data_IF_726458737465
#
_entry.id   IF_726458737465
#
_cell.length_a   1.000
_cell.length_b   1.000
_cell.length_c   1.000
_cell.angle_alpha   90.00
_cell.angle_beta   90.00
_cell.angle_gamma   90.00
#
_symmetry.space_group_name_H-M   'P 1'
#
loop_
_entity.id
_entity.type
_entity.pdbx_description
1 polymer ?
#
# COMPACT_ATOMS: atom_id res chain seq x y z
N UNK A 1 -3.34 -28.27 4.33
CA UNK A 1 -4.14 -28.04 3.18
C UNK A 1 -5.02 -27.03 3.87
N UNK A 2 -4.68 -25.64 4.11
CA UNK A 2 -5.57 -24.54 4.55
C UNK A 2 -6.22 -23.89 3.04
N UNK A 3 -6.04 -23.66 1.87
CA UNK A 3 -6.50 -23.50 1.10
C UNK A 3 -8.37 -23.21 1.25
N UNK A 4 -8.93 -21.86 2.44
CA UNK A 4 -10.02 -21.30 2.38
C UNK A 4 -10.52 -20.14 1.36
N UNK A 5 -11.37 -20.76 0.61
CA UNK A 5 -11.85 -19.96 -0.91
C UNK A 5 -13.07 -19.01 -0.40
N UNK A 6 -13.39 -18.68 1.15
CA UNK A 6 -14.41 -18.34 1.50
C UNK A 6 -13.88 -16.93 1.95
N UNK A 7 -12.56 -16.43 1.86
CA UNK A 7 -11.75 -15.00 2.17
C UNK A 7 -11.86 -14.20 1.48
N UNK A 8 -11.30 -15.17 -0.23
CA UNK A 8 -11.37 -14.36 -1.53
C UNK A 8 -12.26 -13.47 -2.09
N UNK A 9 -13.22 -13.34 -0.90
CA UNK A 9 -14.60 -11.83 -1.16
C UNK A 9 -14.05 -10.61 -0.27
N UNK A 10 -13.59 -10.99 0.88
CA UNK A 10 -13.09 -9.70 1.41
C UNK A 10 -11.72 -9.56 1.86
N UNK A 11 -10.37 -10.20 1.18
CA UNK A 11 -9.63 -10.35 1.38
C UNK A 11 -9.08 -8.90 -0.24
N UNK A 12 -9.56 -8.71 -0.61
CA UNK A 12 -9.70 -7.85 -1.83
C UNK A 12 -8.44 -6.47 -1.12
N UNK A 13 -7.40 -6.37 -1.20
CA UNK A 13 -7.01 -5.29 -0.59
C UNK A 13 -5.60 -4.30 -2.08
N UNK A 14 -6.01 -3.18 -1.98
CA UNK A 14 -5.28 -2.23 -3.23
C UNK A 14 -3.76 -3.04 -3.86
N UNK A 15 -3.28 -3.28 -2.98
CA UNK A 15 -2.00 -4.48 -4.02
C UNK A 15 -2.47 -5.47 -4.79
N UNK A 16 -3.22 -6.56 -3.90
CA UNK A 16 -3.78 -7.90 -4.88
C UNK A 16 -4.81 -7.56 -5.90
N UNK A 17 -5.89 -6.16 -6.06
CA UNK A 17 -6.77 -5.59 -7.41
C UNK A 17 -5.50 -5.00 -8.28
N UNK A 18 -4.48 -4.28 -7.79
CA UNK A 18 -3.35 -3.44 -8.70
C UNK A 18 -2.37 -5.13 -9.27
N UNK A 19 -2.44 -5.76 -8.29
CA UNK A 19 -1.62 -6.83 -9.78
C UNK A 19 -2.61 -7.96 -10.56
N UNK A 20 -3.85 -7.52 -10.03
CA UNK A 20 -5.07 -8.12 -10.69
C UNK A 20 -5.00 -7.45 -12.44
N UNK A 21 -4.96 -6.21 -12.34
CA UNK A 21 -5.16 -5.32 -13.23
C UNK A 21 -4.17 -5.31 -14.20
N UNK A 22 -2.58 -5.40 -13.28
CA UNK A 22 -1.54 -4.69 -14.02
C UNK A 22 -1.15 -6.04 -14.40
N UNK A 23 -0.96 -7.14 -13.85
CA UNK A 23 -0.18 -8.50 -14.77
C UNK A 23 -1.32 -9.11 -14.93
N UNK A 24 -2.49 -9.13 -14.83
CA UNK A 24 -3.76 -10.13 -15.56
C UNK A 24 -4.09 -9.61 -16.31
N UNK A 25 -4.32 -8.09 -16.63
CA UNK A 25 -5.33 -7.79 -17.32
C UNK A 25 -4.40 -7.07 -18.30
N UNK A 26 -3.13 -7.09 -18.24
CA UNK A 26 -2.63 -5.87 -19.00
C UNK A 26 -2.71 -4.54 -18.65
N UNK A 27 -3.30 -3.92 -17.63
CA UNK A 27 -3.99 -2.99 -17.69
C UNK A 27 -2.52 -1.84 -16.98
N UNK A 28 -1.33 -2.03 -17.53
CA UNK A 28 0.08 -1.78 -16.80
C UNK A 28 -0.33 0.62 -16.01
N UNK A 29 -0.90 1.13 -17.09
CA UNK A 29 -1.00 2.59 -16.51
C UNK A 29 -2.01 2.32 -15.63
N UNK A 30 -3.15 1.84 -15.07
CA UNK A 30 -3.97 1.76 -14.17
C UNK A 30 -2.86 1.10 -13.27
N UNK A 31 -2.50 0.31 -12.82
CA UNK A 31 -1.95 -0.54 -12.00
C UNK A 31 -0.43 0.61 -12.05
N UNK A 32 0.18 1.01 -12.81
CA UNK A 32 1.48 2.13 -12.38
C UNK A 32 0.54 3.09 -11.29
N UNK A 33 -0.49 3.93 -11.82
CA UNK A 33 -1.14 5.12 -11.33
C UNK A 33 -1.26 4.49 -10.05
N UNK A 34 -2.09 3.40 -9.50
CA UNK A 34 -2.12 2.76 -8.21
C UNK A 34 -1.37 2.72 -7.50
N UNK A 35 -0.57 2.36 -7.56
CA UNK A 35 0.60 2.28 -7.49
C UNK A 35 1.69 3.44 -6.89
N UNK A 36 2.03 4.50 -7.67
CA UNK A 36 2.19 5.93 -7.71
C UNK A 36 1.06 6.39 -6.45
N UNK A 37 -0.16 6.17 -6.21
CA UNK A 37 -0.77 6.97 -5.49
C UNK A 37 -0.49 6.41 -3.68
N UNK A 38 -0.37 4.76 -3.62
CA UNK A 38 -0.12 4.41 -2.57
C UNK A 38 1.50 4.87 -2.19
N UNK A 39 2.44 4.69 -3.17
CA UNK A 39 3.54 5.48 -2.60
C UNK A 39 3.36 6.89 -1.81
N UNK A 40 2.55 7.60 -2.46
CA UNK A 40 2.45 9.09 -2.10
C UNK A 40 2.11 8.89 -0.96
N UNK A 41 0.40 8.70 0.04
CA UNK A 41 -0.06 8.13 0.63
C UNK A 41 1.08 7.49 1.80
N UNK A 42 1.97 6.19 1.68
CA UNK A 42 2.89 5.86 2.59
C UNK A 42 3.75 7.14 2.89
N UNK A 43 4.55 8.13 1.63
CA UNK A 43 5.54 8.87 2.04
C UNK A 43 4.86 9.66 3.27
N UNK A 44 3.08 10.60 2.85
CA UNK A 44 3.29 11.18 3.73
C UNK A 44 2.51 10.98 5.01
N UNK A 45 2.58 9.74 5.40
CA UNK A 45 2.17 9.16 6.67
C UNK A 45 3.52 8.72 7.29
N UNK A 46 4.58 8.32 6.46
CA UNK A 46 5.64 8.25 7.12
C UNK A 46 6.25 10.00 7.54
N UNK A 47 6.03 10.85 6.71
CA UNK A 47 7.10 12.17 7.17
C UNK A 47 6.57 12.76 8.35
N UNK A 48 4.64 12.43 8.20
CA UNK A 48 3.51 13.13 9.86
C UNK A 48 4.72 12.14 10.64
N UNK A 49 4.69 11.12 10.73
CA UNK A 49 4.68 9.96 11.87
C UNK A 49 6.73 10.32 12.33
N UNK A 50 7.22 10.52 11.62
CA UNK A 50 8.48 11.02 12.24
C UNK A 50 8.62 12.93 12.45
N UNK A 51 7.85 13.27 11.70
CA UNK A 51 7.58 14.79 12.52
C UNK A 51 6.64 14.99 14.17
N UNK A 52 5.98 13.65 14.44
CA UNK A 52 5.25 13.85 15.49
C UNK A 52 6.25 13.07 16.03
N UNK A 53 6.83 11.95 15.84
CA UNK A 53 8.07 11.35 16.57
C UNK A 53 9.30 11.95 17.28
N UNK A 54 9.43 13.03 16.30
CA UNK A 54 10.47 14.09 16.86
C UNK A 54 10.32 15.17 17.65
N UNK A 55 8.64 15.51 17.60
CA UNK A 55 8.54 16.37 18.52
C UNK A 55 7.98 16.02 19.63
N UNK A 56 7.69 14.66 19.61
CA UNK A 56 6.97 14.30 20.93
C UNK A 56 7.72 12.94 21.91
N UNK A 57 8.81 12.40 21.20
CA UNK A 57 9.74 11.55 21.63
C UNK A 57 11.24 11.96 21.41
N UNK A 58 11.56 12.96 20.99
CA UNK A 58 12.67 13.56 20.90
C UNK A 58 13.50 12.32 19.77
N UNK A 59 12.82 11.49 18.80
CA UNK A 59 13.39 10.77 18.13
C UNK A 59 13.87 10.89 17.00
N UNK A 60 15.28 10.97 16.63
CA UNK A 60 16.02 11.29 15.38
C UNK A 60 15.91 9.85 14.88
N UNK A 61 15.93 9.80 13.82
CA UNK A 61 16.53 8.51 12.85
C UNK A 61 18.24 8.58 12.62
N UNK A 62 18.66 8.98 13.43
CA UNK A 62 20.30 9.39 13.18
C UNK A 62 20.59 10.05 14.90
#
# INVERSE_FOLDING_TARGET
>A
NLYNPLVYSTGDIIDTWVYRLGLQNLQYSLATAAGLFKSVISFILIVISYNLAYRFADYTVF
#
